data_IF_114288136938
#
_entry.id   IF_114288136938
#
_cell.length_a   1.000
_cell.length_b   1.000
_cell.length_c   1.000
_cell.angle_alpha   90.00
_cell.angle_beta   90.00
_cell.angle_gamma   90.00
#
_symmetry.space_group_name_H-M   'P 1'
#
loop_
_entity.id
_entity.type
_entity.pdbx_description
1 polymer ?
#
# COMPACT_ATOMS: atom_id res chain seq x y z
N UNK A 1 -0.59 43.96 30.92
CA UNK A 1 0.61 44.79 31.05
C UNK A 1 1.34 43.56 29.98
N UNK A 2 2.29 44.13 29.42
CA UNK A 2 3.66 43.67 28.47
C UNK A 2 4.79 43.78 29.51
N UNK A 3 5.56 42.44 28.85
CA UNK A 3 6.97 42.35 29.56
C UNK A 3 7.43 42.16 28.12
N UNK A 4 8.55 43.32 27.58
CA UNK A 4 8.93 43.64 26.56
C UNK A 4 10.59 43.59 26.70
N UNK A 5 11.40 42.49 25.95
CA UNK A 5 12.83 42.50 26.25
C UNK A 5 13.30 41.91 24.76
N UNK A 6 13.43 43.41 24.25
CA UNK A 6 14.27 43.69 23.35
C UNK A 6 15.64 43.56 23.22
N UNK A 7 16.86 42.79 22.99
CA UNK A 7 17.97 42.71 22.65
C UNK A 7 18.45 42.98 24.34
N UNK A 8 17.71 42.66 25.09
CA UNK A 8 17.84 42.34 26.99
C UNK A 8 18.29 41.27 27.00
N UNK A 9 18.52 41.05 28.03
CA UNK A 9 18.87 39.00 28.74
C UNK A 9 18.47 39.03 30.57
N UNK A 10 17.51 38.28 30.29
CA UNK A 10 16.71 37.57 31.37
C UNK A 10 17.29 36.58 32.03
N UNK A 11 17.86 36.95 33.13
CA UNK A 11 18.66 35.51 33.85
C UNK A 11 18.56 34.80 34.96
N UNK A 12 18.33 33.83 35.33
CA UNK A 12 17.92 33.44 36.64
C UNK A 12 18.79 32.24 36.83
N UNK A 13 20.00 31.85 37.98
CA UNK A 13 20.63 31.06 38.40
C UNK A 13 20.46 29.83 39.74
N UNK A 14 19.13 30.31 40.03
CA UNK A 14 18.86 29.48 41.26
C UNK A 14 17.58 27.94 40.48
N UNK A 15 17.59 27.30 41.11
CA UNK A 15 16.86 26.33 40.45
C UNK A 15 15.61 26.41 40.79
N UNK A 16 15.07 27.23 41.73
CA UNK A 16 13.37 27.50 42.18
C UNK A 16 12.61 27.74 40.62
N UNK A 17 11.16 27.27 41.20
CA UNK A 17 10.37 27.49 40.17
C UNK A 17 10.26 29.26 39.36
N UNK A 18 10.37 29.04 38.54
CA UNK A 18 10.10 30.49 37.41
C UNK A 18 8.60 30.66 37.17
N UNK A 19 7.72 31.49 36.96
CA UNK A 19 6.85 32.36 36.37
C UNK A 19 7.10 33.48 35.79
N UNK A 20 6.98 33.65 34.72
CA UNK A 20 6.21 34.88 33.74
C UNK A 20 4.68 34.41 33.21
N UNK A 21 4.07 35.44 34.49
CA UNK A 21 2.61 35.82 34.02
C UNK A 21 2.77 37.73 33.62
N UNK A 22 2.20 37.88 32.67
CA UNK A 22 2.26 39.12 32.37
C UNK A 22 0.56 39.03 31.38
N UNK A 23 -0.78 40.25 31.72
CA UNK A 23 -1.89 40.07 30.95
C UNK A 23 -1.89 39.93 29.89
N UNK A 24 -0.96 40.71 29.06
CA UNK A 24 -0.87 41.12 27.51
C UNK A 24 0.81 39.97 26.70
N UNK A 25 1.13 40.98 26.49
CA UNK A 25 2.41 40.41 25.66
C UNK A 25 3.35 39.86 26.26
N UNK A 26 4.29 38.96 26.39
CA UNK A 26 5.58 38.83 26.77
C UNK A 26 6.24 38.94 25.07
N UNK A 27 7.04 39.33 24.89
CA UNK A 27 7.69 39.88 23.81
C UNK A 27 9.47 40.07 24.22
N UNK A 28 10.44 38.69 23.60
CA UNK A 28 11.41 38.55 23.98
C UNK A 28 11.85 38.61 22.10
N UNK A 29 11.42 38.78 21.01
CA UNK A 29 11.95 39.21 20.23
C UNK A 29 13.16 40.07 19.99
N UNK A 30 13.56 40.35 18.46
CA UNK A 30 14.66 41.56 18.33
C UNK A 30 15.64 41.10 19.11
N UNK A 31 16.33 39.81 19.51
CA UNK A 31 17.13 39.11 20.11
C UNK A 31 17.28 39.05 21.78
N UNK A 32 16.10 39.31 22.42
CA UNK A 32 15.94 38.46 23.31
C UNK A 32 16.66 37.77 24.31
N UNK A 33 16.77 37.68 24.89
CA UNK A 33 17.46 36.29 25.82
C UNK A 33 16.43 35.91 27.00
N UNK A 34 15.79 34.85 27.34
CA UNK A 34 15.96 34.51 28.51
C UNK A 34 16.26 33.19 28.83
N UNK A 35 16.80 33.31 30.24
CA UNK A 35 17.86 31.84 30.37
C UNK A 35 17.83 31.20 31.79
N UNK A 36 17.26 30.38 32.09
CA UNK A 36 16.75 30.06 33.94
C UNK A 36 17.58 28.73 33.70
N UNK A 37 18.20 28.59 35.20
CA UNK A 37 18.33 27.31 35.44
C UNK A 37 17.18 26.50 36.66
N UNK A 38 15.60 27.45 36.73
CA UNK A 38 14.97 26.73 37.62
C UNK A 38 14.13 25.59 37.18
N UNK A 39 14.37 24.37 37.90
CA UNK A 39 13.49 23.40 37.55
C UNK A 39 12.38 23.36 36.95
N UNK A 40 11.59 24.04 37.16
CA UNK A 40 10.68 24.39 36.27
C UNK A 40 10.85 25.49 35.34
N UNK A 41 10.25 26.30 33.79
CA UNK A 41 9.59 27.26 33.87
C UNK A 41 8.43 27.27 33.14
N UNK A 42 7.35 28.35 33.76
CA UNK A 42 6.13 28.78 33.08
C UNK A 42 6.09 29.98 32.64
N UNK A 43 5.87 29.85 31.28
CA UNK A 43 5.48 31.28 30.30
C UNK A 43 3.90 31.43 30.23
N UNK A 44 3.03 32.42 30.82
CA UNK A 44 1.61 32.14 30.95
C UNK A 44 1.62 33.57 30.07
N UNK A 45 1.76 34.25 29.36
CA UNK A 45 1.54 35.63 29.32
C UNK A 45 0.22 35.40 28.39
N UNK A 46 -0.59 36.61 28.25
CA UNK A 46 -1.73 36.47 27.00
C UNK A 46 -1.23 36.13 25.42
N UNK A 47 -0.24 36.65 24.97
CA UNK A 47 0.70 35.81 23.93
C UNK A 47 2.11 36.07 23.86
N UNK A 48 2.78 35.29 24.07
CA UNK A 48 4.41 34.62 23.52
C UNK A 48 4.89 35.36 22.24
N UNK A 49 5.83 36.15 22.22
CA UNK A 49 6.45 36.45 20.89
C UNK A 49 8.01 36.54 21.39
N UNK A 50 8.51 35.49 20.29
CA UNK A 50 10.00 34.77 20.50
C UNK A 50 10.51 34.95 19.08
N UNK A 51 10.17 35.66 18.27
CA UNK A 51 10.43 35.88 16.54
C UNK A 51 12.07 36.78 17.27
N UNK A 52 13.26 35.52 16.38
CA UNK A 52 14.51 36.12 16.17
C UNK A 52 15.44 35.81 17.89
N UNK A 53 14.38 35.89 19.10
CA UNK A 53 14.61 35.27 19.82
C UNK A 53 15.23 34.47 21.00
N UNK A 54 15.69 34.08 22.15
CA UNK A 54 16.04 32.87 22.77
C UNK A 54 15.50 32.85 24.11
N UNK A 55 14.99 31.59 24.42
CA UNK A 55 14.30 30.85 25.56
C UNK A 55 15.30 29.57 25.42
N UNK A 56 15.98 29.53 27.02
CA UNK A 56 16.49 28.52 27.00
C UNK A 56 16.25 28.31 29.06
N UNK A 57 15.67 26.85 28.89
CA UNK A 57 15.24 26.33 30.23
C UNK A 57 16.47 25.38 30.25
N UNK A 58 17.56 25.71 31.49
CA UNK A 58 18.02 24.49 31.74
C UNK A 58 18.23 23.61 32.61
N UNK A 59 16.84 23.78 33.17
CA UNK A 59 16.24 22.85 34.04
C UNK A 59 16.13 21.14 33.77
N UNK A 60 15.90 20.44 34.08
CA UNK A 60 15.45 19.16 33.73
C UNK A 60 14.03 18.55 34.21
N UNK A 61 13.08 19.27 34.59
CA UNK A 61 11.84 19.62 34.83
C UNK A 61 11.06 20.18 33.24
N UNK A 62 9.56 21.13 33.56
CA UNK A 62 9.03 20.92 32.48
C UNK A 62 9.47 22.53 32.27
N UNK A 63 9.52 22.97 30.91
CA UNK A 63 8.97 24.21 30.40
C UNK A 63 7.79 24.30 30.01
N UNK A 64 6.71 25.04 30.53
CA UNK A 64 5.41 25.10 30.25
C UNK A 64 5.02 26.57 29.29
N UNK A 65 4.84 26.30 27.69
CA UNK A 65 4.19 27.62 27.76
C UNK A 65 3.05 27.37 27.41
N UNK A 66 2.03 28.30 27.70
CA UNK A 66 0.36 28.39 28.10
C UNK A 66 0.46 29.36 27.93
N UNK A 67 0.37 30.31 26.80
CA UNK A 67 -0.05 31.92 26.61
C UNK A 67 -2.06 31.75 26.67
N UNK A 68 -2.42 32.63 27.48
CA UNK A 68 -3.89 33.13 27.91
C UNK A 68 -4.88 31.54 28.20
N UNK A 69 -3.71 30.40 28.78
CA UNK A 69 -4.31 29.17 29.57
C UNK A 69 -4.55 28.45 28.45
N UNK A 70 -4.22 28.30 27.18
CA UNK A 70 -4.07 27.51 26.09
C UNK A 70 -4.62 28.67 24.95
N UNK A 71 -5.14 29.24 24.90
CA UNK A 71 -5.42 29.80 23.82
C UNK A 71 -5.35 31.11 23.07
N UNK A 72 -3.91 31.46 23.68
CA UNK A 72 -3.25 32.86 23.06
C UNK A 72 -2.12 31.99 21.86
N UNK A 73 -1.63 32.78 21.48
CA UNK A 73 -0.73 32.95 20.35
C UNK A 73 0.46 32.45 21.07
N UNK A 74 1.81 31.45 20.44
CA UNK A 74 2.88 31.10 20.27
C UNK A 74 3.46 31.76 18.82
N UNK A 75 5.04 32.53 18.91
CA UNK A 75 5.37 33.19 18.07
C UNK A 75 6.69 32.83 18.67
N UNK A 76 7.48 32.02 17.54
CA UNK A 76 8.87 31.75 17.63
C UNK A 76 9.58 31.21 16.29
N UNK A 77 9.60 32.35 15.18
CA UNK A 77 9.71 32.56 14.02
C UNK A 77 10.95 33.24 14.08
N UNK A 78 12.17 32.23 13.44
CA UNK A 78 13.67 32.40 13.74
C UNK A 78 13.99 32.66 14.98
N UNK A 79 13.37 32.15 15.78
CA UNK A 79 13.58 32.10 17.55
C UNK A 79 13.66 30.88 17.63
N UNK A 80 14.52 30.90 19.34
CA UNK A 80 14.69 29.37 19.19
C UNK A 80 14.12 29.23 20.86
N UNK A 81 13.55 28.32 21.36
CA UNK A 81 12.58 27.71 22.55
C UNK A 81 13.54 26.27 22.58
N UNK A 82 14.17 26.41 23.53
CA UNK A 82 15.23 24.96 24.19
C UNK A 82 14.83 24.62 25.58
N UNK A 83 14.44 22.92 26.14
CA UNK A 83 14.46 22.76 27.72
C UNK A 83 15.96 21.14 27.66
N UNK A 84 16.09 21.88 28.67
CA UNK A 84 17.20 20.54 29.09
C UNK A 84 16.23 19.44 29.63
N UNK A 85 15.07 19.87 30.33
CA UNK A 85 14.24 18.88 30.42
C UNK A 85 12.60 18.47 29.42
N UNK A 86 11.83 18.80 29.82
CA UNK A 86 10.41 18.57 28.82
C UNK A 86 9.92 20.00 28.56
N UNK A 87 9.25 19.66 27.21
CA UNK A 87 8.49 21.10 27.38
C UNK A 87 6.88 20.63 26.78
N UNK A 88 6.30 21.28 27.51
CA UNK A 88 4.69 21.31 27.39
C UNK A 88 4.04 22.44 26.66
N UNK A 89 3.75 22.86 25.21
CA UNK A 89 3.15 23.52 24.55
C UNK A 89 1.46 23.69 24.68
N UNK A 90 0.66 24.77 25.47
CA UNK A 90 -0.50 24.73 24.93
C UNK A 90 -1.19 26.21 24.39
N UNK A 91 -1.69 25.94 23.45
CA UNK A 91 -1.55 27.29 22.34
C UNK A 91 -3.08 27.24 21.79
N UNK A 92 -3.64 28.71 21.21
CA UNK A 92 -4.34 28.95 20.32
C UNK A 92 -3.76 28.47 18.59
N UNK A 93 -3.07 29.44 18.74
CA UNK A 93 -1.79 28.48 17.84
C UNK A 93 -0.41 28.50 17.63
N UNK A 94 0.54 27.98 17.24
CA UNK A 94 1.68 28.05 17.26
C UNK A 94 2.59 28.04 15.63
N UNK A 95 3.26 29.10 15.89
CA UNK A 95 3.84 29.32 14.91
C UNK A 95 5.95 29.34 15.12
N UNK A 96 6.49 28.57 14.75
CA UNK A 96 7.58 27.70 14.82
C UNK A 96 8.55 28.09 13.41
N UNK A 97 8.02 28.63 12.35
CA UNK A 97 8.64 28.79 11.02
C UNK A 97 9.89 29.39 10.83
N UNK A 98 10.77 28.58 10.50
CA UNK A 98 12.47 29.02 10.78
C UNK A 98 12.99 29.04 12.04
N UNK A 99 12.33 28.95 13.02
CA UNK A 99 12.64 28.45 14.29
C UNK A 99 12.86 27.03 15.01
N UNK A 100 13.40 27.23 16.09
CA UNK A 100 13.65 25.81 16.69
C UNK A 100 12.91 25.89 18.40
N UNK A 101 12.27 24.45 18.13
CA UNK A 101 11.56 24.31 19.31
C UNK A 101 12.59 22.85 19.81
N UNK A 102 13.15 22.87 20.41
CA UNK A 102 13.72 21.89 21.02
C UNK A 102 13.92 21.35 22.39
N UNK A 103 13.65 20.17 22.87
CA UNK A 103 13.64 19.22 24.24
C UNK A 103 14.53 18.55 24.28
N UNK A 104 15.86 17.99 25.03
CA UNK A 104 16.00 16.67 25.53
C UNK A 104 15.18 15.69 26.46
N UNK A 105 13.97 15.93 26.58
CA UNK A 105 13.06 14.74 26.73
C UNK A 105 11.87 14.91 26.17
N UNK A 106 10.43 15.10 26.57
CA UNK A 106 9.61 15.20 25.65
C UNK A 106 9.53 16.33 25.34
N UNK A 107 8.42 16.73 24.27
CA UNK A 107 7.81 17.39 23.70
C UNK A 107 6.08 16.84 23.88
N UNK A 108 5.47 18.03 24.05
CA UNK A 108 4.15 17.29 23.70
C UNK A 108 3.19 19.30 23.78
N UNK A 109 2.85 19.66 22.71
CA UNK A 109 2.23 20.39 21.80
C UNK A 109 0.82 20.23 21.43
N UNK A 110 -0.23 21.07 22.36
CA UNK A 110 -1.68 21.14 21.66
C UNK A 110 -1.67 22.44 21.32
N UNK A 111 -2.68 22.66 19.86
CA UNK A 111 -2.71 24.14 19.30
C UNK A 111 -4.30 23.91 19.12
N UNK A 112 -5.63 24.49 19.32
CA UNK A 112 -6.16 24.50 18.96
C UNK A 112 -6.68 24.89 17.62
N UNK A 113 -5.62 25.10 16.75
CA UNK A 113 -6.33 25.98 15.70
C UNK A 113 -4.58 25.63 14.58
N UNK A 114 -3.97 26.37 13.91
CA UNK A 114 -3.28 25.77 12.99
C UNK A 114 -1.58 26.00 13.64
N UNK A 115 -0.77 24.95 13.48
CA UNK A 115 0.63 24.73 13.51
C UNK A 115 1.04 24.90 12.56
N UNK A 116 2.43 26.13 12.22
CA UNK A 116 3.45 26.36 11.17
C UNK A 116 4.91 26.04 11.81
N UNK A 117 5.39 24.90 11.11
CA UNK A 117 7.14 24.47 11.18
C UNK A 117 7.46 24.84 9.96
N UNK A 118 7.07 25.57 9.04
CA UNK A 118 7.76 26.17 7.43
C UNK A 118 8.82 26.19 8.13
N UNK A 119 9.91 25.58 7.03
CA UNK A 119 11.37 25.63 7.52
C UNK A 119 12.19 25.63 8.71
N UNK A 120 10.97 25.29 10.05
CA UNK A 120 11.25 24.94 11.32
C UNK A 120 12.00 23.51 11.61
N UNK A 121 12.27 23.71 12.96
CA UNK A 121 12.48 22.27 13.60
C UNK A 121 11.64 22.22 15.01
N UNK A 122 10.75 21.33 15.08
CA UNK A 122 10.36 20.36 16.67
C UNK A 122 10.95 19.09 16.70
N UNK A 123 11.43 19.32 17.43
CA UNK A 123 12.92 18.19 18.31
C UNK A 123 12.77 17.74 20.06
N UNK A 124 12.19 16.33 19.70
CA UNK A 124 12.64 15.86 21.06
C UNK A 124 13.68 14.89 20.89
N UNK A 125 14.40 15.07 21.85
CA UNK A 125 15.28 13.35 22.35
C UNK A 125 14.87 12.72 22.73
N UNK A 126 13.44 12.89 23.29
CA UNK A 126 12.68 11.76 23.48
C UNK A 126 11.36 11.36 22.89
N UNK A 127 10.45 11.09 23.08
CA UNK A 127 9.11 11.21 22.74
C UNK A 127 8.17 12.37 22.18
N UNK A 128 8.04 12.93 21.35
CA UNK A 128 7.05 13.78 20.60
C UNK A 128 5.28 13.56 20.26
N UNK A 129 4.83 14.40 21.19
CA UNK A 129 3.20 14.17 20.48
C UNK A 129 2.76 15.66 20.27
N UNK A 130 2.39 16.30 18.97
CA UNK A 130 1.81 17.26 17.93
C UNK A 130 0.07 16.99 17.94
N UNK A 131 -0.54 17.73 18.90
CA UNK A 131 -1.84 17.69 18.86
C UNK A 131 -2.41 18.53 18.03
N UNK A 132 -3.09 19.42 16.92
CA UNK A 132 -3.49 21.00 16.56
C UNK A 132 -5.13 20.44 16.11
N UNK A 133 -6.12 21.43 16.29
CA UNK A 133 -7.15 21.62 15.73
C UNK A 133 -7.07 21.97 14.27
N UNK A 134 -6.28 22.46 13.71
CA UNK A 134 -6.20 23.11 12.35
C UNK A 134 -5.41 22.42 10.71
N UNK A 135 -4.63 23.18 10.48
CA UNK A 135 -3.46 22.55 10.01
C UNK A 135 -2.11 22.65 10.39
N UNK A 136 -1.32 21.72 10.06
CA UNK A 136 -0.28 21.59 10.00
C UNK A 136 0.95 21.84 8.97
N UNK A 137 1.31 23.05 8.57
CA UNK A 137 2.44 23.46 7.94
C UNK A 137 3.96 23.06 8.05
N UNK A 138 4.02 21.76 7.91
CA UNK A 138 5.55 21.39 7.78
C UNK A 138 6.52 21.46 6.44
N UNK A 139 6.26 22.10 5.76
CA UNK A 139 7.06 22.42 4.39
C UNK A 139 8.46 22.89 4.79
N UNK A 140 9.19 21.99 4.11
CA UNK A 140 10.94 22.26 4.44
C UNK A 140 11.05 22.00 6.15
N UNK A 141 10.14 21.27 6.67
CA UNK A 141 10.45 21.48 7.81
C UNK A 141 10.88 20.10 8.67
N UNK A 142 10.73 20.11 10.29
CA UNK A 142 11.48 19.42 10.74
C UNK A 142 10.30 18.90 12.22
N UNK A 143 10.05 17.51 12.03
CA UNK A 143 9.30 17.32 13.63
C UNK A 143 9.85 15.97 13.67
N UNK A 144 10.66 15.77 14.69
CA UNK A 144 11.20 14.55 15.08
C UNK A 144 11.46 13.96 16.47
N UNK A 145 10.86 13.01 16.53
CA UNK A 145 11.46 11.67 18.02
C UNK A 145 12.36 11.52 17.98
N UNK A 146 13.19 10.81 19.30
CA UNK A 146 14.38 10.15 19.32
C UNK A 146 15.59 10.25 19.05
N UNK A 147 16.53 9.75 19.50
CA UNK A 147 18.02 9.98 19.43
C UNK A 147 19.11 8.40 18.11
N UNK A 148 17.82 8.01 18.06
CA UNK A 148 18.88 6.62 17.15
C UNK A 148 19.32 5.83 17.90
N UNK A 149 19.32 5.65 19.40
CA UNK A 149 19.52 4.50 20.03
C UNK A 149 19.04 3.26 19.88
N UNK A 150 19.76 2.32 19.40
CA UNK A 150 19.30 1.26 19.30
C UNK A 150 18.63 0.72 20.71
N UNK A 151 17.23 0.51 20.74
CA UNK A 151 16.15 -0.01 21.57
C UNK A 151 15.51 1.10 22.05
N UNK A 152 15.68 2.61 21.72
CA UNK A 152 15.00 3.40 22.26
C UNK A 152 13.73 2.95 21.92
N UNK A 153 12.84 3.34 22.88
CA UNK A 153 11.16 3.23 23.11
C UNK A 153 10.77 4.65 22.78
N UNK A 154 10.98 5.66 22.32
CA UNK A 154 10.58 6.97 22.00
C UNK A 154 9.50 6.92 20.94
N UNK A 155 8.29 7.26 21.09
CA UNK A 155 7.31 7.64 20.05
C UNK A 155 7.23 8.84 19.76
N UNK A 156 6.39 8.64 18.30
CA UNK A 156 6.26 10.30 17.98
C UNK A 156 4.55 9.97 17.32
N UNK A 157 3.62 10.93 17.93
CA UNK A 157 2.14 11.00 17.61
C UNK A 157 1.69 12.59 17.12
N UNK A 158 1.50 12.20 15.59
CA UNK A 158 1.28 13.46 14.86
C UNK A 158 -0.46 13.75 14.62
N UNK A 159 -1.30 14.84 14.68
CA UNK A 159 -2.55 14.53 14.83
C UNK A 159 -3.03 16.11 14.35
N UNK A 160 -3.97 16.49 13.50
CA UNK A 160 -3.88 17.39 13.18
C UNK A 160 -5.30 17.32 11.98
N UNK A 161 -6.02 18.29 11.91
CA UNK A 161 -7.42 18.50 10.78
C UNK A 161 -6.77 18.02 9.42
N UNK A 162 -5.70 18.49 9.16
CA UNK A 162 -4.90 18.32 7.74
C UNK A 162 -3.36 18.16 8.07
N UNK A 163 -2.78 17.62 7.01
CA UNK A 163 -1.07 17.79 7.57
C UNK A 163 -0.75 18.29 6.03
N UNK A 164 0.54 19.28 5.53
CA UNK A 164 1.36 19.43 4.35
C UNK A 164 2.64 19.18 4.81
N UNK A 165 3.31 17.72 4.73
CA UNK A 165 4.52 17.52 4.92
C UNK A 165 5.18 17.76 3.32
N UNK A 166 4.89 18.98 2.62
CA UNK A 166 5.78 18.64 0.90
C UNK A 166 6.93 18.97 1.59
N UNK A 167 8.26 18.47 1.46
CA UNK A 167 9.23 18.68 1.54
C UNK A 167 9.95 18.28 2.47
N UNK A 168 9.15 17.78 3.80
CA UNK A 168 9.26 18.02 4.80
C UNK A 168 10.10 16.47 5.62
N UNK A 169 10.20 16.98 6.60
CA UNK A 169 10.43 15.26 7.42
C UNK A 169 9.41 15.18 8.70
N UNK A 170 8.48 14.32 8.78
CA UNK A 170 8.18 13.47 10.49
C UNK A 170 8.51 12.66 10.43
N UNK A 171 9.37 12.07 11.12
CA UNK A 171 10.21 10.91 11.68
C UNK A 171 10.77 10.62 13.08
N UNK A 172 10.88 9.40 13.86
CA UNK A 172 10.76 8.77 14.54
C UNK A 172 11.86 8.14 14.56
N UNK A 173 13.32 8.50 15.16
CA UNK A 173 14.53 7.76 15.21
C UNK A 173 14.24 6.55 16.24
N UNK A 174 13.65 7.08 17.39
CA UNK A 174 13.23 5.50 18.37
C UNK A 174 12.42 4.28 17.57
N UNK A 175 12.45 3.33 18.59
CA UNK A 175 11.89 1.86 17.76
C UNK A 175 10.61 2.09 18.59
N UNK A 176 10.06 2.44 19.09
CA UNK A 176 8.31 2.80 19.67
C UNK A 176 7.76 3.29 18.34
N UNK A 177 6.00 3.22 18.81
CA UNK A 177 5.04 3.73 17.41
C UNK A 177 5.42 4.84 17.14
N UNK A 178 4.50 5.38 15.76
CA UNK A 178 4.90 6.45 15.62
C UNK A 178 3.24 6.43 14.38
N UNK A 179 2.41 7.53 14.57
CA UNK A 179 1.33 7.91 14.78
C UNK A 179 1.38 9.67 13.41
N UNK A 180 0.94 9.32 12.67
CA UNK A 180 0.73 10.48 11.75
C UNK A 180 -0.85 10.46 11.46
N UNK A 181 -1.74 11.36 11.93
CA UNK A 181 -2.94 11.32 11.96
C UNK A 181 -3.57 12.74 10.75
N UNK A 182 -3.93 12.66 9.69
CA UNK A 182 -3.79 14.19 8.90
C UNK A 182 -5.33 14.77 8.60
N UNK A 183 -6.23 13.82 9.75
CA UNK A 183 -7.65 14.38 9.42
C UNK A 183 -8.18 13.82 7.77
N UNK A 184 -8.98 15.08 7.43
CA UNK A 184 -9.25 15.38 5.99
C UNK A 184 -8.44 14.80 4.98
N UNK A 185 -6.67 15.53 5.58
CA UNK A 185 -5.58 15.08 4.22
C UNK A 185 -4.47 15.60 4.55
N UNK A 186 -3.95 14.29 3.93
CA UNK A 186 -2.35 14.37 4.62
C UNK A 186 -1.60 14.88 2.87
N UNK A 187 -0.82 15.47 2.77
CA UNK A 187 0.24 15.53 1.73
C UNK A 187 1.85 15.48 2.01
N UNK A 188 2.63 14.57 1.03
CA UNK A 188 3.54 14.05 1.85
C UNK A 188 4.28 14.33 0.04
N UNK A 189 4.13 15.78 -0.79
CA UNK A 189 4.95 15.64 -1.80
C UNK A 189 6.20 15.58 -1.70
N UNK A 190 7.02 15.00 -2.39
CA UNK A 190 8.64 15.15 -1.65
C UNK A 190 8.91 15.07 -0.40
N UNK A 191 8.33 14.74 0.44
CA UNK A 191 7.88 14.67 1.36
C UNK A 191 8.71 13.04 2.21
N UNK A 192 9.04 13.11 3.89
CA UNK A 192 9.37 11.83 4.40
C UNK A 192 8.35 11.58 5.31
N UNK A 193 7.67 11.07 5.85
CA UNK A 193 6.98 10.21 6.77
C UNK A 193 7.73 8.54 7.58
N UNK A 194 8.43 8.78 8.04
CA UNK A 194 9.28 7.35 8.43
C UNK A 194 9.25 7.26 10.32
N UNK A 195 9.53 6.07 10.57
CA UNK A 195 10.39 5.30 11.91
C UNK A 195 10.82 3.96 11.80
N UNK A 196 11.43 4.25 12.83
CA UNK A 196 12.69 2.46 12.96
C UNK A 196 11.24 1.74 13.87
N UNK A 197 10.16 2.28 14.32
CA UNK A 197 9.22 0.91 14.86
C UNK A 197 8.31 1.25 13.73
N UNK A 198 7.12 0.61 14.39
CA UNK A 198 5.56 0.32 13.70
C UNK A 198 5.14 2.37 13.31
N UNK A 199 4.64 2.27 12.18
CA UNK A 199 4.15 3.28 11.20
C UNK A 199 2.93 3.62 10.94
N UNK A 200 2.50 4.33 11.59
CA UNK A 200 0.93 4.22 10.78
C UNK A 200 0.24 6.00 10.88
N UNK A 201 -0.16 5.24 9.61
CA UNK A 201 -0.47 7.09 8.42
C UNK A 201 -1.99 6.74 8.48
N UNK A 202 -2.77 7.82 8.61
CA UNK A 202 -4.54 8.16 8.42
C UNK A 202 -4.79 9.03 8.17
N UNK A 203 -5.27 9.26 7.04
CA UNK A 203 -6.11 10.63 6.77
C UNK A 203 -7.15 10.16 5.73
N UNK A 204 -8.29 10.53 5.49
CA UNK A 204 -9.16 10.70 4.38
C UNK A 204 -8.87 10.55 3.01
N UNK A 205 -8.21 11.52 3.03
CA UNK A 205 -7.26 11.58 1.49
C UNK A 205 -5.50 11.48 1.83
N UNK A 206 -4.51 10.80 0.87
CA UNK A 206 -3.81 10.37 1.71
C UNK A 206 -2.61 10.87 0.23
N UNK A 207 -1.99 11.89 -0.10
CA UNK A 207 -0.82 12.10 -1.10
C UNK A 207 0.10 11.89 -1.21
N UNK A 208 1.01 10.84 -1.20
CA UNK A 208 2.02 10.65 -1.30
C UNK A 208 2.66 10.40 -2.99
N UNK A 209 2.90 11.57 -3.43
CA UNK A 209 3.70 12.13 -4.47
C UNK A 209 4.82 12.72 -5.11
N UNK A 210 5.47 12.56 -6.18
CA UNK A 210 6.83 13.20 -6.48
C UNK A 210 8.28 12.58 -5.37
N UNK A 211 8.40 11.77 -5.35
CA UNK A 211 9.55 11.38 -4.07
C UNK A 211 9.06 11.05 -2.99
N UNK A 212 7.52 11.27 -2.74
CA UNK A 212 7.05 11.06 -1.48
C UNK A 212 7.05 10.03 -0.61
N UNK A 213 7.90 9.80 0.33
CA UNK A 213 7.98 8.49 1.15
C UNK A 213 7.35 8.47 2.38
N UNK A 214 6.51 6.93 2.52
CA UNK A 214 6.10 6.78 3.90
C UNK A 214 6.84 5.24 4.27
N UNK A 215 7.27 5.04 5.51
CA UNK A 215 8.22 3.91 5.42
C UNK A 215 7.69 3.70 7.19
N UNK A 216 8.09 2.58 7.40
CA UNK A 216 8.43 2.00 9.00
C UNK A 216 9.05 0.41 9.16
N UNK A 217 9.41 0.33 10.17
CA UNK A 217 9.69 -1.32 10.62
C UNK A 217 8.79 -1.92 9.85
N UNK A 218 7.24 -1.75 10.09
CA UNK A 218 5.72 -2.18 9.78
C UNK A 218 5.46 -0.88 9.25
N UNK A 219 4.25 -1.03 8.42
CA UNK A 219 3.94 0.01 7.95
C UNK A 219 2.15 0.19 8.20
N UNK A 220 1.77 0.67 8.31
CA UNK A 220 0.40 0.58 7.94
C UNK A 220 -0.26 1.98 7.50
N UNK A 221 -1.11 2.02 6.44
CA UNK A 221 -1.48 3.10 5.34
C UNK A 221 -3.18 3.22 5.67
N UNK A 222 -4.11 4.07 5.88
CA UNK A 222 -5.25 3.75 6.17
C UNK A 222 -5.76 5.07 5.71
N UNK A 223 -6.83 5.22 4.62
CA UNK A 223 -7.48 6.28 4.31
C UNK A 223 -8.74 5.96 3.80
N UNK A 224 -9.55 6.96 2.88
CA UNK A 224 -10.67 6.70 1.76
C UNK A 224 -9.64 6.60 0.20
N UNK A 225 -8.94 7.35 0.29
CA UNK A 225 -8.55 7.74 -1.26
C UNK A 225 -6.66 7.96 -0.60
N UNK A 226 -5.72 7.07 -1.46
CA UNK A 226 -4.76 7.19 -1.71
C UNK A 226 -3.95 7.39 -3.01
N UNK A 227 -3.04 8.59 -3.34
CA UNK A 227 -2.33 8.88 -4.47
C UNK A 227 -0.95 8.54 -3.97
N UNK A 228 -0.11 7.64 -4.65
CA UNK A 228 1.16 7.15 -4.76
C UNK A 228 2.15 7.28 -6.10
N UNK A 229 1.19 8.30 -6.63
CA UNK A 229 1.81 8.63 -8.32
C UNK A 229 2.81 9.01 -7.96
N UNK A 230 4.24 8.63 -8.40
CA UNK A 230 5.80 8.92 -8.08
C UNK A 230 6.46 8.73 -6.65
N UNK A 231 5.27 7.69 -5.99
CA UNK A 231 6.00 7.63 -4.46
C UNK A 231 6.39 6.66 -4.12
N UNK A 232 6.89 6.61 -2.64
CA UNK A 232 7.18 4.88 -2.34
C UNK A 232 6.69 4.83 -1.35
N UNK A 233 5.96 3.75 -0.59
CA UNK A 233 5.43 2.95 0.50
C UNK A 233 6.38 1.57 0.89
N UNK A 234 6.67 1.95 1.95
CA UNK A 234 7.64 0.52 2.25
C UNK A 234 8.24 0.48 3.47
N UNK A 235 8.91 -0.62 3.71
CA UNK A 235 10.21 -0.70 5.37
C UNK A 235 11.26 -0.43 5.22
N UNK A 236 11.46 0.27 6.09
CA UNK A 236 13.11 0.12 6.61
C UNK A 236 13.62 -0.73 7.38
N UNK A 237 13.38 -1.85 7.53
CA UNK A 237 13.33 -3.11 7.83
C UNK A 237 12.74 -4.41 7.63
N UNK A 238 13.18 -5.65 7.90
CA UNK A 238 12.23 -6.79 7.90
C UNK A 238 11.32 -6.67 8.11
N UNK A 239 9.78 -6.37 7.71
CA UNK A 239 8.51 -6.20 7.78
C UNK A 239 7.46 -6.40 6.96
N UNK A 240 6.13 -5.96 7.74
CA UNK A 240 4.91 -6.04 6.83
C UNK A 240 4.88 -4.70 6.40
N UNK A 241 3.87 -3.92 5.24
CA UNK A 241 3.11 -3.31 4.38
C UNK A 241 1.93 -3.67 4.32
N UNK A 242 0.62 -2.56 5.24
CA UNK A 242 -0.49 -2.78 5.03
C UNK A 242 -1.24 -1.75 4.52
N UNK A 243 -1.76 -1.32 3.26
CA UNK A 243 -2.44 -0.24 2.85
C UNK A 243 -3.82 -0.63 2.88
N UNK A 244 -4.72 0.36 3.61
CA UNK A 244 -6.12 -0.36 3.59
C UNK A 244 -6.73 1.09 2.94
N UNK A 245 -7.72 1.43 2.00
CA UNK A 245 -8.67 2.01 1.32
C UNK A 245 -10.11 2.02 1.12
N UNK A 246 -11.24 2.52 1.49
CA UNK A 246 -12.37 2.47 1.32
C UNK A 246 -12.42 2.51 -0.03
N UNK A 247 -11.56 3.60 -0.94
CA UNK A 247 -11.66 4.46 -2.08
C UNK A 247 -10.66 3.72 -3.08
N UNK A 248 -10.30 4.29 -4.14
CA UNK A 248 -9.29 4.00 -4.96
C UNK A 248 -7.60 4.68 -4.25
N UNK A 249 -6.91 3.56 -4.93
CA UNK A 249 -5.73 3.33 -4.64
C UNK A 249 -5.47 3.69 -6.36
N UNK A 250 -4.44 4.95 -6.27
CA UNK A 250 -3.24 5.33 -7.77
C UNK A 250 -2.01 5.56 -7.59
N UNK A 251 -0.95 4.28 -7.73
CA UNK A 251 0.01 3.98 -8.09
C UNK A 251 1.29 4.60 -9.44
N UNK A 252 0.66 4.91 -10.14
CA UNK A 252 1.27 5.75 -11.09
C UNK A 252 2.76 6.06 -11.29
N UNK A 253 3.68 5.34 -12.01
CA UNK A 253 4.88 4.86 -11.62
C UNK A 253 5.61 5.45 -10.21
N UNK A 254 4.57 4.94 -9.15
CA UNK A 254 5.08 5.06 -7.72
C UNK A 254 5.38 3.04 -7.30
N UNK A 255 5.80 3.07 -6.28
CA UNK A 255 5.92 1.63 -5.29
C UNK A 255 5.32 1.68 -4.31
N UNK A 256 4.47 0.30 -3.81
CA UNK A 256 3.98 0.09 -3.07
C UNK A 256 4.78 -1.46 -2.30
N UNK A 257 5.76 -1.63 -1.38
CA UNK A 257 6.45 -2.67 -1.37
C UNK A 257 6.99 -3.16 0.19
N UNK A 258 6.76 -4.75 0.50
CA UNK A 258 7.52 -5.13 1.83
C UNK A 258 8.78 -5.77 1.63
N UNK A 259 9.26 -5.78 2.80
CA UNK A 259 10.13 -6.63 2.87
C UNK A 259 10.17 -7.68 3.19
N UNK A 260 8.98 -8.08 3.84
CA UNK A 260 8.18 -9.38 3.90
C UNK A 260 7.12 -9.69 3.48
N UNK A 261 5.84 -9.34 4.07
CA UNK A 261 3.99 -9.38 3.18
C UNK A 261 3.94 -7.97 3.43
N UNK A 262 3.23 -7.93 1.65
CA UNK A 262 2.40 -6.64 1.13
C UNK A 262 0.46 -7.08 1.25
N UNK A 263 0.04 -6.73 2.10
CA UNK A 263 -1.30 -6.54 1.98
C UNK A 263 -2.08 -5.14 1.23
N UNK A 264 -2.91 -5.50 0.34
CA UNK A 264 -3.68 -4.12 -0.09
C UNK A 264 -5.07 -4.36 -0.14
N UNK A 265 -5.99 -3.66 0.27
CA UNK A 265 -7.30 -3.95 0.56
C UNK A 265 -7.65 -2.09 0.12
N UNK A 266 -8.62 -2.35 -1.25
CA UNK A 266 -8.93 -1.02 -1.77
C UNK A 266 -10.11 -1.49 -2.49
N UNK A 267 -10.93 -0.73 -3.10
CA UNK A 267 -12.03 -0.52 -3.87
C UNK A 267 -11.91 -0.97 -4.96
N UNK A 268 -10.90 -0.02 -5.88
CA UNK A 268 -9.85 -0.46 -6.78
C UNK A 268 -8.64 0.09 -6.99
N UNK A 269 -7.62 -0.27 -8.19
CA UNK A 269 -6.61 0.14 -8.03
C UNK A 269 -6.28 0.66 -9.59
N UNK A 270 -5.63 1.67 -9.50
CA UNK A 270 -6.09 2.36 -11.16
C UNK A 270 -3.99 2.99 -11.07
N UNK A 271 -3.30 3.79 -12.30
CA UNK A 271 -2.52 3.76 -12.35
C UNK A 271 -1.51 2.92 -12.93
N UNK A 272 -0.42 2.91 -13.44
CA UNK A 272 0.40 2.25 -13.55
C UNK A 272 1.50 1.27 -11.94
N UNK A 273 2.67 1.07 -12.17
CA UNK A 273 3.45 1.37 -11.00
C UNK A 273 3.73 -0.48 -9.98
N UNK A 274 5.08 -0.64 -9.51
CA UNK A 274 5.24 -1.99 -8.87
C UNK A 274 4.38 -1.99 -7.67
N UNK A 275 4.11 -3.22 -7.16
CA UNK A 275 3.70 -3.81 -5.72
C UNK A 275 4.89 -5.14 -5.86
N UNK A 276 4.99 -5.05 -4.50
CA UNK A 276 6.54 -5.93 -4.64
C UNK A 276 6.74 -6.32 -3.11
N UNK A 277 6.70 -7.68 -2.58
CA UNK A 277 7.31 -8.24 -1.37
C UNK A 277 8.20 -9.28 -1.27
N UNK A 278 9.18 -9.60 -0.32
CA UNK A 278 9.79 -10.37 -0.14
C UNK A 278 9.30 -12.03 -0.14
N UNK A 279 8.39 -11.97 0.34
CA UNK A 279 7.25 -13.10 0.84
C UNK A 279 6.00 -12.93 -0.40
N UNK A 280 4.89 -12.66 0.41
CA UNK A 280 3.77 -12.91 0.08
C UNK A 280 2.96 -11.13 -0.18
N UNK A 281 2.40 -11.32 -1.76
CA UNK A 281 2.00 -10.54 -2.31
C UNK A 281 -0.15 -10.49 -2.27
N UNK A 282 -0.49 -9.52 -1.38
CA UNK A 282 -2.26 -10.29 -1.12
C UNK A 282 -2.73 -9.09 -1.98
N UNK A 283 -3.67 -9.29 -2.86
CA UNK A 283 -4.58 -7.84 -3.17
C UNK A 283 -6.36 -8.38 -3.05
N UNK A 284 -6.52 -7.69 -1.98
CA UNK A 284 -7.96 -7.69 -2.04
C UNK A 284 -9.20 -6.46 -2.48
N UNK A 285 -9.47 -6.40 -3.32
CA UNK A 285 -10.32 -5.60 -4.23
C UNK A 285 -11.50 -5.50 -4.53
N UNK A 286 -13.02 -4.62 -4.01
CA UNK A 286 -14.10 -4.94 -4.22
C UNK A 286 -14.68 -4.62 -6.08
N UNK A 287 -14.07 -3.63 -6.59
CA UNK A 287 -14.33 -3.47 -8.02
C UNK A 287 -13.66 -4.68 -8.86
N UNK A 288 -13.53 -3.93 -10.21
CA UNK A 288 -12.97 -4.71 -11.25
C UNK A 288 -11.30 -4.18 -11.58
N UNK A 289 -10.49 -5.68 -11.57
CA UNK A 289 -8.68 -5.14 -11.85
C UNK A 289 -8.69 -5.64 -13.12
N UNK A 290 -7.87 -4.61 -14.25
CA UNK A 290 -7.48 -4.85 -14.99
C UNK A 290 -6.00 -4.38 -15.30
N UNK A 291 -5.31 -5.56 -16.00
CA UNK A 291 -3.30 -5.24 -15.62
C UNK A 291 -3.08 -4.67 -16.98
N UNK A 292 -2.28 -3.93 -16.59
CA UNK A 292 -1.61 -2.90 -17.49
C UNK A 292 -0.87 -3.23 -18.04
N UNK A 293 0.30 -3.06 -18.69
CA UNK A 293 2.21 -2.57 -18.92
C UNK A 293 2.65 -2.52 -18.04
N UNK A 294 1.98 -1.23 -17.03
CA UNK A 294 3.09 -0.36 -16.24
C UNK A 294 2.60 -1.08 -15.04
N UNK A 295 1.63 -1.86 -14.49
CA UNK A 295 1.68 -2.65 -13.43
C UNK A 295 2.15 -3.78 -13.64
N UNK A 296 3.40 -3.66 -12.13
CA UNK A 296 3.85 -4.74 -12.16
C UNK A 296 3.63 -5.26 -10.73
N UNK A 297 3.66 -6.41 -10.35
CA UNK A 297 3.61 -7.22 -8.66
C UNK A 297 4.86 -8.48 -9.58
N UNK A 298 5.54 -8.15 -8.25
CA UNK A 298 6.64 -9.10 -7.87
C UNK A 298 6.55 -9.70 -6.40
N UNK A 299 6.06 -11.06 -6.18
CA UNK A 299 5.96 -11.95 -4.55
C UNK A 299 7.36 -12.77 -5.24
N UNK A 300 7.93 -12.87 -3.95
CA UNK A 300 8.88 -14.02 -3.69
C UNK A 300 8.46 -15.03 -3.52
N UNK A 301 7.24 -15.32 -3.45
CA UNK A 301 6.60 -16.46 -3.00
C UNK A 301 5.29 -16.59 -3.43
N UNK A 302 4.06 -16.31 -2.80
CA UNK A 302 2.80 -16.27 -3.16
C UNK A 302 2.14 -15.03 -4.14
N UNK A 303 1.70 -15.08 -4.90
CA UNK A 303 0.81 -13.60 -4.80
C UNK A 303 -0.87 -14.07 -5.14
N UNK A 304 -1.79 -13.43 -4.50
CA UNK A 304 -2.98 -13.10 -4.41
C UNK A 304 -3.73 -12.56 -4.61
N UNK A 305 -5.01 -12.53 -5.42
CA UNK A 305 -5.79 -11.83 -5.50
C UNK A 305 -7.51 -11.96 -5.16
N UNK A 306 -8.42 -11.45 -4.91
CA UNK A 306 -8.98 -11.88 -3.72
C UNK A 306 -10.14 -10.31 -4.95
N UNK A 307 -11.43 -10.55 -5.43
CA UNK A 307 -12.05 -9.36 -5.91
C UNK A 307 -13.52 -10.14 -6.29
N UNK A 308 -14.86 -8.83 -5.99
CA UNK A 308 -15.60 -9.27 -6.40
C UNK A 308 -16.23 -8.84 -8.09
N UNK A 309 -15.54 -8.00 -8.13
CA UNK A 309 -15.15 -7.37 -10.05
C UNK A 309 -14.33 -8.49 -10.66
N UNK A 310 -15.00 -8.17 -12.00
CA UNK A 310 -13.93 -9.03 -12.94
C UNK A 310 -12.48 -9.15 -12.84
N UNK A 311 -11.41 -9.51 -12.48
CA UNK A 311 -10.18 -9.75 -13.03
C UNK A 311 -9.92 -9.82 -14.39
N UNK A 312 -9.14 -9.22 -15.42
CA UNK A 312 -8.90 -8.94 -16.44
C UNK A 312 -7.26 -9.17 -16.88
N UNK A 313 -6.74 -10.06 -17.27
CA UNK A 313 -5.09 -9.69 -17.51
C UNK A 313 -5.05 -9.95 -18.91
N UNK A 314 -4.18 -8.89 -19.17
CA UNK A 314 -3.72 -8.31 -20.83
C UNK A 314 -2.09 -8.48 -20.95
N UNK A 315 -1.29 -8.65 -20.11
CA UNK A 315 -0.01 -8.66 -19.67
C UNK A 315 0.41 -10.30 -19.18
N UNK A 316 1.61 -10.31 -18.49
CA UNK A 316 2.66 -10.97 -17.99
C UNK A 316 2.19 -10.77 -16.61
N UNK A 317 1.70 -12.04 -15.66
CA UNK A 317 1.54 -12.23 -14.12
C UNK A 317 2.08 -13.52 -13.59
N UNK A 318 3.16 -13.37 -13.02
CA UNK A 318 4.21 -14.26 -12.57
C UNK A 318 3.65 -14.47 -10.81
N UNK A 319 4.29 -15.66 -10.22
CA UNK A 319 4.37 -15.93 -9.46
C UNK A 319 5.54 -17.12 -8.99
N UNK A 320 6.32 -16.96 -7.81
CA UNK A 320 7.49 -17.94 -7.59
C UNK A 320 7.08 -19.41 -7.21
N UNK A 321 6.25 -19.45 -6.24
CA UNK A 321 5.52 -20.67 -6.11
C UNK A 321 3.62 -20.51 -6.34
N UNK A 322 3.19 -20.33 -5.60
CA UNK A 322 1.46 -20.11 -5.56
C UNK A 322 1.19 -18.77 -6.72
N UNK A 323 0.34 -19.10 -7.43
CA UNK A 323 -0.71 -17.86 -8.08
C UNK A 323 -2.30 -18.01 -7.51
N UNK A 324 -2.76 -16.81 -6.71
CA UNK A 324 -4.07 -17.57 -6.86
C UNK A 324 -5.53 -16.28 -7.08
N UNK A 325 -6.27 -16.62 -7.68
CA UNK A 325 -7.36 -15.35 -8.33
C UNK A 325 -8.62 -16.08 -7.80
N UNK A 326 -9.40 -15.25 -6.76
CA UNK A 326 -10.64 -15.71 -6.78
C UNK A 326 -11.41 -14.38 -7.05
N UNK A 327 -12.28 -14.29 -8.10
CA UNK A 327 -12.84 -13.19 -8.57
C UNK A 327 -14.21 -13.48 -9.28
N UNK A 328 -15.19 -12.36 -9.36
CA UNK A 328 -16.42 -12.51 -9.92
C UNK A 328 -16.32 -13.35 -11.41
N UNK A 329 -15.38 -12.80 -11.97
CA UNK A 329 -15.30 -13.02 -13.55
C UNK A 329 -13.69 -13.49 -13.89
N UNK A 330 -13.02 -14.50 -14.61
CA UNK A 330 -11.75 -14.19 -14.86
C UNK A 330 -11.82 -13.70 -16.60
N UNK A 331 -11.03 -13.14 -16.84
CA UNK A 331 -10.88 -12.88 -18.64
C UNK A 331 -8.92 -12.98 -18.63
N UNK A 332 -8.58 -13.96 -19.30
CA UNK A 332 -7.39 -13.56 -19.25
C UNK A 332 -7.00 -13.85 -21.11
N UNK A 333 -5.90 -12.80 -21.21
CA UNK A 333 -5.56 -12.54 -22.90
C UNK A 333 -3.76 -12.56 -22.62
N UNK A 334 -3.14 -12.62 -21.47
CA UNK A 334 -1.91 -12.45 -21.67
C UNK A 334 -1.39 -14.08 -20.73
N UNK A 335 -0.60 -14.08 -20.29
CA UNK A 335 0.16 -15.03 -19.52
C UNK A 335 0.35 -15.15 -17.96
N UNK A 336 -0.18 -15.74 -17.77
CA UNK A 336 -0.37 -16.15 -16.26
C UNK A 336 0.27 -17.40 -15.89
N UNK A 337 1.56 -17.15 -15.05
CA UNK A 337 2.44 -18.17 -14.60
C UNK A 337 2.45 -18.50 -12.68
N UNK A 338 2.70 -19.57 -12.47
CA UNK A 338 3.01 -19.98 -11.15
C UNK A 338 3.99 -20.77 -11.45
N UNK A 339 5.01 -21.24 -10.40
CA UNK A 339 6.40 -22.04 -10.16
C UNK A 339 6.00 -23.49 -9.78
N UNK A 340 4.28 -23.50 -8.59
CA UNK A 340 3.63 -24.08 -8.06
C UNK A 340 2.48 -24.47 -8.73
N UNK A 341 1.84 -23.64 -7.57
CA UNK A 341 -0.14 -23.72 -8.24
C UNK A 341 -0.32 -22.55 -8.38
N UNK A 342 -1.02 -23.36 -9.80
CA UNK A 342 -2.26 -21.86 -10.32
C UNK A 342 -3.40 -22.21 -9.51
N UNK A 343 -4.15 -21.29 -9.31
CA UNK A 343 -5.63 -21.84 -8.71
C UNK A 343 -6.37 -20.52 -9.11
N UNK A 344 -7.72 -21.17 -9.44
CA UNK A 344 -9.05 -19.61 -10.13
C UNK A 344 -9.68 -20.45 -9.21
N UNK A 345 -10.75 -19.23 -9.01
CA UNK A 345 -12.15 -19.19 -8.47
C UNK A 345 -13.15 -18.31 -9.24
N UNK A 346 -13.86 -18.43 -9.97
CA UNK A 346 -14.92 -17.68 -10.47
C UNK A 346 -16.26 -18.13 -10.67
N UNK A 347 -17.54 -17.38 -11.18
CA UNK A 347 -18.41 -17.39 -12.03
C UNK A 347 -17.88 -17.85 -13.32
N UNK A 348 -17.53 -17.09 -14.21
CA UNK A 348 -16.63 -17.41 -15.86
C UNK A 348 -15.39 -17.06 -15.87
N UNK A 349 -14.56 -17.89 -16.52
CA UNK A 349 -13.07 -18.24 -16.66
C UNK A 349 -13.33 -17.75 -18.07
N UNK A 350 -12.74 -17.29 -19.13
CA UNK A 350 -12.57 -16.74 -20.30
C UNK A 350 -11.10 -17.17 -20.58
N UNK A 351 -10.29 -17.88 -21.33
CA UNK A 351 -8.98 -17.84 -21.37
C UNK A 351 -8.30 -17.44 -23.00
N UNK A 352 -8.07 -16.79 -23.53
CA UNK A 352 -7.38 -16.59 -24.78
C UNK A 352 -5.90 -16.96 -25.02
N UNK A 353 -5.57 -15.95 -23.84
CA UNK A 353 -4.08 -16.26 -24.05
C UNK A 353 -3.33 -17.65 -23.45
N UNK A 354 -2.16 -17.53 -22.04
CA UNK A 354 -1.91 -18.57 -21.08
C UNK A 354 -2.02 -18.61 -19.68
N UNK A 355 -2.23 -19.43 -19.18
CA UNK A 355 -2.38 -20.15 -17.75
C UNK A 355 -1.94 -21.17 -17.38
N UNK A 356 -0.86 -21.21 -17.05
CA UNK A 356 0.32 -22.49 -16.38
C UNK A 356 0.93 -22.38 -14.94
N UNK A 357 0.48 -23.42 -14.47
CA UNK A 357 1.42 -23.98 -13.30
C UNK A 357 2.23 -25.17 -13.28
N UNK A 358 2.94 -25.61 -11.68
CA UNK A 358 3.81 -26.69 -12.00
C UNK A 358 2.16 -27.96 -11.87
N UNK A 359 1.43 -27.34 -11.24
CA UNK A 359 -0.35 -28.16 -10.83
C UNK A 359 -0.90 -26.65 -11.19
N UNK A 360 -2.39 -27.21 -11.90
CA UNK A 360 -3.34 -25.88 -12.29
C UNK A 360 -4.42 -26.44 -11.80
N UNK A 361 -4.97 -25.51 -10.96
CA UNK A 361 -6.77 -26.11 -10.18
C UNK A 361 -7.75 -24.89 -10.55
N UNK A 362 -8.74 -24.75 -11.95
CA UNK A 362 -9.14 -23.58 -12.44
C UNK A 362 -10.90 -23.94 -11.61
N UNK A 363 -11.47 -23.74 -11.23
CA UNK A 363 -12.93 -23.29 -10.77
C UNK A 363 -13.52 -22.47 -11.04
N UNK A 364 -14.86 -22.60 -12.48
CA UNK A 364 -15.64 -21.72 -12.68
C UNK A 364 -17.04 -22.34 -12.60
N UNK A 365 -17.84 -21.29 -11.52
CA UNK A 365 -19.47 -21.73 -11.04
C UNK A 365 -20.28 -22.25 -12.54
N UNK A 366 -19.79 -21.25 -13.43
CA UNK A 366 -20.42 -21.74 -15.02
C UNK A 366 -20.09 -22.22 -16.27
N UNK A 367 -19.00 -21.42 -16.65
CA UNK A 367 -17.93 -21.83 -17.83
C UNK A 367 -16.73 -21.72 -17.38
N UNK A 368 -16.03 -22.77 -17.66
CA UNK A 368 -14.43 -22.35 -18.25
C UNK A 368 -14.27 -22.45 -19.62
N UNK A 369 -14.03 -21.31 -20.52
CA UNK A 369 -13.76 -21.25 -22.01
C UNK A 369 -12.27 -21.29 -22.22
N UNK A 370 -11.49 -22.23 -23.01
CA UNK A 370 -10.30 -21.76 -23.19
C UNK A 370 -10.40 -21.49 -24.96
N UNK A 371 -10.34 -20.21 -25.54
CA UNK A 371 -10.54 -19.91 -26.68
C UNK A 371 -9.48 -19.18 -27.66
N UNK A 372 -9.47 -19.90 -28.67
CA UNK A 372 -8.80 -19.44 -29.90
C UNK A 372 -7.04 -20.02 -30.27
N UNK A 373 -6.42 -19.85 -31.25
CA UNK A 373 -5.80 -20.39 -31.77
C UNK A 373 -4.15 -20.47 -30.77
N UNK A 374 -4.57 -18.99 -29.50
CA UNK A 374 -3.07 -18.87 -28.79
C UNK A 374 -3.38 -19.15 -27.67
N UNK A 375 -4.84 -20.10 -27.40
CA UNK A 375 -5.17 -20.29 -25.75
C UNK A 375 -4.77 -21.70 -25.47
N UNK A 376 -3.66 -21.61 -24.22
CA UNK A 376 -2.81 -22.58 -23.24
C UNK A 376 -3.37 -22.53 -22.20
N UNK A 377 -3.80 -23.84 -21.61
CA UNK A 377 -3.97 -23.96 -20.29
C UNK A 377 -3.13 -25.24 -19.80
N UNK A 378 -2.27 -24.88 -19.10
CA UNK A 378 -0.79 -26.05 -19.07
C UNK A 378 -0.66 -26.17 -17.54
N UNK A 379 -0.11 -27.64 -17.13
CA UNK A 379 0.36 -28.34 -16.18
C UNK A 379 2.25 -28.86 -16.33
N UNK A 380 2.67 -28.12 -15.86
CA UNK A 380 4.29 -28.43 -16.34
C UNK A 380 4.60 -29.75 -14.80
N UNK A 381 4.32 -30.16 -14.45
CA UNK A 381 4.91 -30.74 -13.43
C UNK A 381 4.71 -32.20 -13.81
N UNK A 382 5.26 -33.25 -14.03
CA UNK A 382 4.64 -34.69 -13.98
C UNK A 382 4.26 -35.40 -13.28
N UNK A 383 4.11 -35.52 -12.06
CA UNK A 383 3.57 -35.68 -10.58
C UNK A 383 2.30 -34.71 -10.27
N UNK A 384 2.30 -33.87 -10.87
CA UNK A 384 1.18 -32.76 -10.75
C UNK A 384 -0.38 -33.02 -11.23
N UNK A 385 -0.99 -32.31 -10.89
CA UNK A 385 -2.30 -32.36 -11.45
C UNK A 385 -2.62 -30.95 -12.14
N UNK A 386 -3.01 -31.54 -13.17
CA UNK A 386 -3.98 -30.17 -14.50
C UNK A 386 -5.62 -30.57 -14.06
N UNK A 387 -6.51 -30.04 -13.07
CA UNK A 387 -7.87 -29.86 -12.66
C UNK A 387 -8.29 -28.59 -13.24
N UNK A 388 -9.17 -28.75 -14.06
CA UNK A 388 -10.60 -27.99 -14.40
C UNK A 388 -12.43 -28.41 -14.01
N UNK A 389 -12.71 -27.39 -13.04
CA UNK A 389 -13.88 -27.87 -12.62
C UNK A 389 -15.17 -25.95 -12.85
N UNK A 390 -16.10 -26.96 -13.66
CA UNK A 390 -17.16 -25.72 -14.15
C UNK A 390 -17.86 -26.71 -14.70
N UNK A 391 -19.34 -26.39 -14.89
CA UNK A 391 -20.04 -26.64 -15.31
C UNK A 391 -20.59 -26.97 -16.80
N UNK A 392 -19.99 -26.32 -17.77
CA UNK A 392 -19.58 -26.85 -18.51
C UNK A 392 -17.62 -26.12 -19.06
N UNK A 393 -17.07 -27.21 -19.49
CA UNK A 393 -15.55 -26.90 -20.34
C UNK A 393 -15.37 -26.72 -21.76
N UNK A 394 -14.80 -25.68 -21.98
CA UNK A 394 -14.96 -25.64 -23.64
C UNK A 394 -13.59 -25.04 -23.62
N UNK A 395 -13.13 -26.26 -25.08
CA UNK A 395 -11.47 -26.06 -25.63
C UNK A 395 -11.83 -26.02 -26.83
N UNK A 396 -11.74 -24.41 -27.90
CA UNK A 396 -12.25 -24.25 -29.01
C UNK A 396 -11.24 -23.25 -30.02
N UNK A 397 -11.10 -24.12 -30.78
CA UNK A 397 -10.61 -22.71 -32.10
C UNK A 397 -11.78 -22.77 -32.79
N UNK A 398 -11.96 -21.73 -32.70
CA UNK A 398 -13.10 -20.88 -33.46
C UNK A 398 -13.52 -19.87 -34.77
N UNK A 399 -11.69 -19.96 -34.98
CA UNK A 399 -11.09 -18.28 -35.48
C UNK A 399 -10.40 -19.37 -36.59
N UNK A 400 -9.30 -20.39 -36.78
CA UNK A 400 -8.60 -21.11 -37.85
C UNK A 400 -9.65 -21.92 -38.72
N UNK A 401 -9.67 -20.95 -39.78
CA UNK A 401 -10.41 -21.67 -41.11
C UNK A 401 -9.85 -23.30 -42.12
N UNK A 402 -8.76 -23.02 -41.71
CA UNK A 402 -7.91 -24.09 -42.10
C UNK A 402 -7.63 -24.86 -41.37
N UNK A 403 -7.40 -26.34 -42.40
CA UNK A 403 -7.15 -27.90 -41.62
C UNK A 403 -6.00 -28.10 -41.07
N UNK A 404 -5.41 -27.18 -40.42
CA UNK A 404 -4.11 -26.88 -39.68
C UNK A 404 -4.45 -28.03 -38.07
N UNK A 405 -3.30 -28.10 -37.54
CA UNK A 405 -2.87 -28.51 -36.55
C UNK A 405 -3.19 -27.58 -35.46
N UNK A 406 -4.25 -28.94 -34.39
CA UNK A 406 -4.85 -27.65 -33.34
C UNK A 406 -3.69 -26.82 -32.31
N UNK A 407 -4.02 -25.57 -31.98
CA UNK A 407 -2.71 -25.12 -31.56
C UNK A 407 -4.06 -24.83 -29.96
N UNK A 408 -5.09 -24.34 -30.08
CA UNK A 408 -5.83 -23.92 -28.38
C UNK A 408 -5.41 -25.33 -27.70
N UNK A 409 -5.17 -25.40 -26.20
CA UNK A 409 -4.87 -26.70 -25.72
C UNK A 409 -5.02 -27.07 -24.62
N UNK A 410 -5.14 -27.71 -23.98
CA UNK A 410 -5.29 -27.82 -22.25
C UNK A 410 -4.12 -29.41 -22.20
N UNK A 411 -3.26 -28.77 -21.76
CA UNK A 411 -1.80 -29.98 -21.73
C UNK A 411 -1.52 -30.13 -19.89
N UNK A 412 -1.71 -31.53 -19.82
CA UNK A 412 -0.38 -31.72 -18.33
C UNK A 412 0.25 -32.43 -18.26
N UNK A 413 1.04 -32.23 -18.19
CA UNK A 413 2.33 -33.13 -18.48
C UNK A 413 2.13 -34.41 -17.41
N UNK A 414 1.23 -34.51 -15.80
CA UNK A 414 1.32 -35.23 -15.18
C UNK A 414 -0.46 -35.90 -15.23
N UNK A 415 -1.13 -35.93 -14.27
CA UNK A 415 -2.90 -35.96 -14.61
C UNK A 415 -4.19 -35.07 -14.74
N UNK A 416 -4.52 -35.19 -15.49
CA UNK A 416 -5.44 -34.18 -16.22
C UNK A 416 -6.85 -34.54 -15.43
N UNK A 417 -7.72 -33.76 -15.20
CA UNK A 417 -8.84 -34.01 -14.68
C UNK A 417 -9.98 -32.80 -15.33
N UNK A 418 -11.12 -33.12 -15.95
CA UNK A 418 -12.26 -32.58 -16.12
C UNK A 418 -13.37 -32.59 -15.76
N UNK A 419 -14.20 -31.89 -14.60
CA UNK A 419 -15.12 -32.33 -14.23
C UNK A 419 -15.90 -30.69 -13.49
N UNK A 420 -17.24 -31.50 -13.50
CA UNK A 420 -18.50 -30.29 -12.86
C UNK A 420 -18.11 -29.47 -11.85
N UNK A 421 -17.21 -30.26 -10.44
CA UNK A 421 -16.96 -29.46 -9.31
C UNK A 421 -17.05 -30.70 -8.23
N UNK A 422 -16.62 -30.64 -6.93
CA UNK A 422 -16.36 -31.45 -6.01
C UNK A 422 -17.71 -31.43 -5.09
N UNK A 423 -17.92 -32.69 -4.47
CA UNK A 423 -18.79 -33.08 -3.60
C UNK A 423 -18.41 -32.77 -2.41
N UNK A 424 -19.28 -32.80 -1.38
CA UNK A 424 -18.74 -32.42 0.28
C UNK A 424 -17.75 -33.30 0.73
N UNK A 425 -17.64 -34.64 0.05
CA UNK A 425 -16.83 -35.43 0.26
C UNK A 425 -15.46 -35.49 -0.27
N UNK A 426 -15.80 -34.69 -1.70
CA UNK A 426 -14.28 -34.34 -2.54
C UNK A 426 -14.25 -35.31 -4.01
N UNK A 427 -15.29 -35.81 -3.96
CA UNK A 427 -15.49 -36.73 -5.11
C UNK A 427 -16.10 -35.84 -6.45
N UNK A 428 -15.48 -36.28 -7.39
CA UNK A 428 -16.05 -35.62 -8.91
C UNK A 428 -17.18 -35.43 -9.07
N UNK A 429 -17.88 -34.33 -9.61
CA UNK A 429 -19.20 -34.11 -10.03
C UNK A 429 -19.24 -34.10 -11.42
N UNK A 430 -20.06 -34.84 -12.16
CA UNK A 430 -20.16 -34.48 -13.79
C UNK A 430 -20.32 -32.97 -14.34
N UNK A 431 -19.48 -32.43 -15.30
CA UNK A 431 -20.00 -31.78 -15.97
C UNK A 431 -20.99 -31.46 -16.65
N UNK A 432 -21.91 -30.76 -17.37
CA UNK A 432 -23.20 -31.34 -18.24
C UNK A 432 -22.03 -31.07 -19.59
N UNK A 433 -21.34 -30.19 -20.13
CA UNK A 433 -20.22 -30.36 -21.14
C UNK A 433 -19.34 -30.37 -21.09
N UNK A 434 -18.36 -31.19 -21.76
CA UNK A 434 -17.53 -31.13 -22.39
C UNK A 434 -16.90 -30.68 -24.14
N UNK A 435 -16.24 -29.63 -24.15
CA UNK A 435 -16.55 -29.10 -25.97
C UNK A 435 -15.48 -29.20 -26.03
N UNK A 436 -14.59 -30.37 -26.58
CA UNK A 436 -13.44 -29.95 -27.49
C UNK A 436 -13.40 -29.05 -29.26
N UNK A 437 -13.09 -28.16 -29.76
CA UNK A 437 -13.31 -28.22 -30.83
C UNK A 437 -12.20 -27.75 -31.74
N UNK A 438 -11.85 -28.69 -32.81
CA UNK A 438 -10.89 -27.82 -33.61
C UNK A 438 -9.30 -27.32 -32.34
N UNK A 439 -9.00 -28.21 -31.54
CA UNK A 439 -8.32 -28.04 -30.31
C UNK A 439 -7.95 -29.41 -29.84
N UNK A 440 -6.86 -29.41 -28.58
CA UNK A 440 -5.95 -30.51 -28.16
C UNK A 440 -6.59 -30.29 -26.65
N UNK A 441 -7.20 -31.90 -26.38
CA UNK A 441 -6.67 -32.51 -24.78
C UNK A 441 -5.51 -32.88 -24.73
N UNK A 442 -4.69 -32.77 -23.64
CA UNK A 442 -3.45 -33.87 -23.89
C UNK A 442 -3.10 -34.18 -22.39
N UNK A 443 -2.94 -35.45 -21.88
CA UNK A 443 -2.27 -35.53 -20.33
C UNK A 443 -0.97 -36.99 -20.93
N UNK A 444 -0.46 -36.70 -19.62
CA UNK A 444 1.28 -37.35 -19.79
C UNK A 444 1.44 -38.60 -18.87
N UNK A 445 0.26 -38.06 -17.53
CA UNK A 445 -0.53 -39.20 -17.05
C UNK A 445 -1.96 -39.62 -17.32
N UNK A 446 -2.91 -39.88 -16.31
CA UNK A 446 -4.15 -40.89 -16.19
C UNK A 446 -5.08 -39.36 -16.91
N UNK A 447 -6.16 -39.61 -17.21
CA UNK A 447 -7.04 -38.37 -18.04
C UNK A 447 -8.24 -39.20 -17.10
N UNK A 448 -8.84 -38.33 -16.15
CA UNK A 448 -10.44 -38.41 -15.88
C UNK A 448 -11.42 -37.17 -16.44
N UNK A 449 -12.47 -37.68 -17.44
CA UNK A 449 -13.78 -37.48 -17.46
C UNK A 449 -14.77 -36.93 -16.59
N UNK A 450 -15.73 -36.35 -16.21
CA UNK A 450 -16.48 -36.78 -15.64
C UNK A 450 -17.31 -35.53 -16.16
N UNK A 451 -18.65 -36.04 -17.12
CA UNK A 451 -19.29 -35.48 -17.64
C UNK A 451 -20.26 -36.16 -18.14
N UNK A 452 -21.99 -35.57 -18.16
CA UNK A 452 -23.04 -36.08 -18.82
C UNK A 452 -22.89 -36.02 -20.31
N UNK A 453 -22.29 -35.42 -21.26
CA UNK A 453 -21.79 -34.60 -22.61
C UNK A 453 -20.22 -34.65 -23.07
N UNK A 454 -19.64 -35.59 -23.69
CA UNK A 454 -18.14 -34.95 -24.22
C UNK A 454 -18.64 -34.53 -26.24
N UNK A 455 -17.97 -33.98 -26.23
CA UNK A 455 -18.22 -33.49 -27.38
C UNK A 455 -17.12 -32.93 -28.40
N UNK A 456 -16.17 -34.11 -29.33
CA UNK A 456 -15.14 -33.59 -29.82
C UNK A 456 -15.53 -33.40 -31.16
N UNK A 457 -15.04 -32.19 -31.75
CA UNK A 457 -15.36 -31.99 -33.54
C UNK A 457 -14.23 -31.19 -33.89
N UNK A 458 -14.01 -31.39 -35.10
CA UNK A 458 -13.18 -30.63 -36.08
C UNK A 458 -14.00 -29.47 -37.10
N UNK A 459 -13.82 -28.54 -37.17
CA UNK A 459 -14.56 -27.54 -38.16
C UNK A 459 -13.97 -28.01 -39.35
N UNK A 460 -12.68 -27.86 -39.61
CA UNK A 460 -12.24 -27.83 -41.15
C UNK A 460 -11.39 -28.76 -40.94
N UNK A 461 -11.92 -29.74 -42.36
CA UNK A 461 -11.39 -30.46 -42.59
C UNK A 461 -11.25 -30.71 -44.22
N UNK A 462 -9.96 -31.16 -44.66
CA UNK A 462 -9.60 -31.47 -46.50
C UNK A 462 -9.51 -32.98 -46.42
N UNK A 463 -10.15 -33.31 -46.79
CA UNK A 463 -9.98 -35.07 -47.61
C UNK A 463 -8.92 -35.14 -48.67
N UNK A 464 -7.93 -35.36 -48.51
CA UNK A 464 -7.57 -35.87 -50.23
C UNK A 464 -8.01 -37.39 -50.46
N UNK A 465 -8.33 -37.71 -51.40
CA UNK A 465 -8.76 -38.85 -52.30
C UNK A 465 -9.19 -38.75 -53.62
N UNK A 466 -8.42 -39.67 -54.16
CA UNK A 466 -9.27 -39.71 -55.74
C UNK A 466 -10.74 -39.75 -56.15
N UNK A 467 -10.69 -38.32 -56.44
CA UNK A 467 -12.04 -38.49 -57.06
C UNK A 467 -11.84 -38.92 -58.59
N UNK A 468 -12.25 -40.36 -58.57
CA UNK A 468 -12.17 -41.35 -59.79
C UNK A 468 -13.78 -41.67 -59.67
N UNK A 469 -14.60 -41.27 -60.05
CA UNK A 469 -15.88 -42.48 -60.70
C UNK A 469 -15.61 -43.27 -60.80
N UNK A 470 -16.18 -44.46 -60.22
CA UNK A 470 -15.81 -45.51 -60.93
C UNK A 470 -16.16 -45.88 -61.98
N UNK A 471 -15.58 -46.24 -63.34
CA UNK A 471 -16.69 -46.33 -64.50
C UNK A 471 -17.36 -47.43 -64.62
N UNK A 472 -19.01 -47.57 -65.04
CA UNK A 472 -19.60 -48.30 -65.00
C UNK A 472 -19.65 -49.56 -65.27
N UNK A 473 -18.36 -49.45 -66.75
CA UNK A 473 -17.89 -50.43 -67.04
C UNK A 473 -17.13 -51.88 -66.36
N UNK A 474 -16.56 -51.13 -65.48
CA UNK A 474 -16.12 -52.57 -64.27
C UNK A 474 -17.29 -52.99 -63.61
N UNK A 475 -18.33 -52.81 -63.84
CA UNK A 475 -19.57 -53.68 -62.81
C UNK A 475 -20.38 -54.68 -63.79
N UNK A 476 -20.13 -54.74 -64.79
CA UNK A 476 -20.68 -56.10 -66.01
C UNK A 476 -19.37 -56.71 -66.13
N UNK A 477 -19.34 -57.29 -65.25
CA UNK A 477 -18.60 -58.70 -65.47
C UNK A 477 -19.36 -60.02 -64.46
#
# INVERSE_FOLDING_TARGET
TDLTNHGGKITQYGASPMTISVSNRFDNSVGGTLQTNSTDLTLAPGTLVNDGGAITHAGTGTLTLAPSSGTGAISNVAGKITSAGQIGANAGSLNNAQGVLAAKRDITATAAGEVNNVQGQMRALSSLSLHNGGTLTNTSGRIQSGTGASNGADTLDVQSASIDNSVGLIGNLGAGATTVQGGSELVNRNGTVTGNGEVTVVASSITNTQGGQLSGSNLKVLGDTLDNSGGTIGNVANGDVKVTTTGAITNTNGRIGATHDLSVNASTLTGGGTYSAANDVAMNLQGNFAATPDVQFNAGHDLAFTLSGTFTNSTGLQAVNNLSVDAGDIVNSGSIAAGNLLRTHSNTLTNTGAMVGGSVSLAADSTLSNLGPTALIGASDSNGTLELLSHDIENRDDTTATDTQAQTAIVGLGKVILAGGKDANGNYTNAALIRNQSALIQSGGDMALHADQVTNTRRAMKTSGYTRNVDPALLEQ
#
